data_IF_741785982127
#
_entry.id   IF_741785982127
#
_cell.length_a   1.000
_cell.length_b   1.000
_cell.length_c   1.000
_cell.angle_alpha   90.00
_cell.angle_beta   90.00
_cell.angle_gamma   90.00
#
_symmetry.space_group_name_H-M   'P 1'
#
loop_
_entity.id
_entity.type
_entity.pdbx_description
1 polymer ?
#
# COMPACT_ATOMS: atom_id res chain seq x y z
N UNK A 1 -9.42 7.72 15.98
CA UNK A 1 -10.97 7.44 15.24
C UNK A 1 -11.13 6.32 15.82
N UNK A 2 -12.68 5.41 15.89
CA UNK A 2 -12.35 3.74 16.91
C UNK A 2 -12.58 3.14 15.74
N UNK A 3 -12.01 2.11 16.00
CA UNK A 3 -12.59 1.10 14.82
C UNK A 3 -13.14 -0.24 15.56
N UNK A 4 -14.17 -1.27 15.25
CA UNK A 4 -14.00 -2.55 15.85
C UNK A 4 -13.90 -3.64 14.84
N UNK A 5 -13.44 -4.65 15.34
CA UNK A 5 -13.21 -5.71 14.73
C UNK A 5 -14.38 -6.44 15.23
N UNK A 6 -15.42 -7.56 14.86
CA UNK A 6 -15.93 -8.45 15.20
C UNK A 6 -15.64 -9.91 14.59
N UNK A 7 -15.34 -10.87 15.42
CA UNK A 7 -15.32 -12.18 14.48
C UNK A 7 -16.53 -12.90 15.16
N UNK A 8 -17.26 -13.52 14.14
CA UNK A 8 -18.27 -14.50 14.99
C UNK A 8 -18.25 -15.85 13.80
N UNK A 9 -18.42 -17.09 14.53
CA UNK A 9 -18.51 -18.33 14.42
C UNK A 9 -16.92 -18.59 14.49
N UNK A 10 -16.14 -18.30 15.72
CA UNK A 10 -15.06 -18.40 15.87
C UNK A 10 -14.77 -19.70 16.70
N UNK A 11 -13.68 -20.20 16.65
CA UNK A 11 -13.65 -21.27 17.48
C UNK A 11 -13.03 -21.23 18.75
N UNK A 12 -12.40 -20.35 19.17
CA UNK A 12 -12.12 -19.22 20.71
C UNK A 12 -13.63 -18.71 21.45
N UNK A 13 -13.55 -19.25 22.54
CA UNK A 13 -14.87 -18.93 23.55
C UNK A 13 -15.17 -17.13 23.31
N UNK A 14 -16.02 -17.08 23.40
CA UNK A 14 -16.54 -15.50 23.17
C UNK A 14 -15.79 -14.38 23.89
N UNK A 15 -15.20 -13.83 23.11
CA UNK A 15 -14.56 -12.43 24.16
C UNK A 15 -13.35 -13.34 24.14
N UNK A 16 -12.75 -14.03 23.76
CA UNK A 16 -11.62 -14.51 23.76
C UNK A 16 -10.70 -14.74 22.72
N UNK A 17 -9.62 -14.86 22.36
CA UNK A 17 -8.84 -14.97 21.22
C UNK A 17 -7.14 -15.52 21.16
N UNK A 18 -7.04 -16.14 20.43
CA UNK A 18 -5.44 -16.56 20.14
C UNK A 18 -4.47 -15.74 19.83
N UNK A 19 -3.25 -15.60 20.93
CA UNK A 19 -2.47 -14.50 20.31
C UNK A 19 -1.48 -15.03 19.11
N UNK A 20 -1.45 -16.17 18.70
CA UNK A 20 -1.23 -16.03 16.99
C UNK A 20 -1.70 -15.45 16.53
N UNK A 21 -3.49 -15.82 16.59
CA UNK A 21 -4.35 -15.30 15.81
C UNK A 21 -4.59 -13.60 15.56
N UNK A 22 -4.25 -13.13 17.11
CA UNK A 22 -4.08 -11.66 17.05
C UNK A 22 -2.54 -10.68 16.30
N UNK A 23 -1.70 -11.97 16.32
CA UNK A 23 -0.87 -11.48 15.71
C UNK A 23 -0.55 -11.41 14.32
N UNK A 24 -1.43 -12.42 13.30
CA UNK A 24 -1.72 -12.66 12.38
C UNK A 24 -2.80 -11.20 11.80
N UNK A 25 -3.77 -11.15 12.85
CA UNK A 25 -4.68 -9.65 12.66
C UNK A 25 -3.73 -8.51 12.82
N UNK A 26 -2.83 -8.19 13.41
CA UNK A 26 -1.92 -6.91 13.95
C UNK A 26 -0.70 -6.52 13.08
N UNK A 27 -0.12 -7.77 12.07
CA UNK A 27 0.45 -8.08 11.08
C UNK A 27 0.14 -7.95 9.83
N UNK A 28 -1.22 -7.88 9.67
CA UNK A 28 -2.29 -8.20 8.40
C UNK A 28 -2.49 -6.56 8.34
N UNK A 29 -2.60 -5.89 9.47
CA UNK A 29 -3.46 -4.29 9.27
C UNK A 29 -2.56 -3.99 9.03
N UNK A 30 -1.29 -4.14 9.82
CA UNK A 30 0.22 -3.32 9.47
C UNK A 30 0.66 -3.05 8.05
N UNK A 31 0.71 -4.30 7.54
CA UNK A 31 1.12 -4.45 6.04
C UNK A 31 0.21 -3.93 4.91
N UNK A 32 -0.69 -4.19 5.13
CA UNK A 32 -1.63 -3.95 3.77
C UNK A 32 -2.01 -2.20 3.69
N UNK A 33 -2.17 -1.59 5.35
CA UNK A 33 -2.36 -0.17 5.56
C UNK A 33 -0.35 0.46 5.21
N UNK A 34 0.28 -0.18 5.19
CA UNK A 34 1.31 0.02 4.95
C UNK A 34 1.79 0.38 3.49
N UNK A 35 1.01 -0.72 2.79
CA UNK A 35 1.16 -0.62 1.32
C UNK A 35 0.46 0.03 0.57
N UNK A 36 -0.97 0.15 1.20
CA UNK A 36 -2.00 1.00 0.54
C UNK A 36 -1.55 2.62 0.96
N UNK A 37 -0.49 2.90 2.10
CA UNK A 37 -0.24 4.50 2.35
C UNK A 37 1.06 4.19 1.09
N UNK A 38 1.96 3.39 1.06
CA UNK A 38 2.95 3.45 -0.03
C UNK A 38 2.82 3.86 -1.77
N UNK A 39 1.18 2.74 -1.82
CA UNK A 39 0.78 3.15 -3.06
C UNK A 39 0.02 5.08 -3.34
N UNK A 40 -0.49 5.24 -2.01
CA UNK A 40 -0.62 6.95 -2.50
C UNK A 40 0.61 7.88 -2.56
N UNK A 41 1.67 7.65 -1.67
CA UNK A 41 2.72 8.12 -1.35
C UNK A 41 3.88 8.29 -3.15
N UNK A 42 3.99 6.93 -3.22
CA UNK A 42 5.19 6.85 -4.49
C UNK A 42 4.54 5.88 -5.75
N UNK A 43 3.35 5.51 -5.32
CA UNK A 43 2.39 4.78 -6.64
C UNK A 43 2.67 3.01 -6.57
N UNK A 44 3.32 2.97 -5.88
CA UNK A 44 3.80 1.40 -5.68
C UNK A 44 3.48 0.74 -3.89
N UNK A 45 2.97 0.08 -3.28
CA UNK A 45 3.08 -0.74 -1.89
C UNK A 45 4.38 -1.26 -1.95
N UNK A 46 5.41 -1.76 -2.14
CA UNK A 46 6.38 -2.37 -1.84
C UNK A 46 7.26 -1.56 -1.15
N UNK A 47 7.87 -1.77 0.06
CA UNK A 47 8.75 -1.15 0.95
C UNK A 47 9.84 -1.97 1.00
N UNK A 48 10.99 -1.40 0.56
CA UNK A 48 11.98 -1.58 0.35
C UNK A 48 13.19 -0.82 1.20
N UNK A 49 13.63 -1.27 2.23
CA UNK A 49 14.47 -0.71 2.77
C UNK A 49 14.36 0.33 4.81
N UNK A 50 14.85 0.64 5.61
CA UNK A 50 15.17 1.28 6.58
C UNK A 50 13.54 2.50 6.65
N UNK A 51 12.44 2.49 7.25
CA UNK A 51 11.42 3.52 7.41
C UNK A 51 12.00 4.89 7.86
N UNK A 52 11.67 5.82 7.82
CA UNK A 52 11.21 6.77 8.70
C UNK A 52 10.80 6.87 9.77
N UNK A 53 11.03 6.99 11.24
CA UNK A 53 10.79 6.71 12.60
C UNK A 53 8.82 7.84 12.58
N UNK A 54 8.88 8.29 11.27
CA UNK A 54 7.60 9.32 11.46
C UNK A 54 6.74 8.26 10.42
N UNK A 55 7.00 7.84 9.51
CA UNK A 55 5.98 6.68 8.88
C UNK A 55 5.73 5.24 9.81
N UNK A 56 6.30 5.16 10.99
CA UNK A 56 6.32 4.26 11.43
C UNK A 56 5.04 4.45 12.64
N UNK A 57 5.14 5.05 12.92
CA UNK A 57 3.98 6.63 14.34
C UNK A 57 2.65 6.47 13.14
N UNK A 58 2.82 6.88 11.96
CA UNK A 58 1.54 7.26 11.18
C UNK A 58 0.78 5.74 11.40
N UNK A 59 1.64 5.17 10.79
CA UNK A 59 0.94 3.49 11.28
C UNK A 59 0.41 2.89 12.48
N UNK A 60 0.98 3.63 13.24
CA UNK A 60 0.19 2.89 14.71
C UNK A 60 -1.47 2.93 14.79
N UNK A 61 -1.37 1.03 15.26
CA UNK A 61 -3.11 1.26 15.57
C UNK A 61 -2.94 0.33 16.93
N UNK A 62 -3.78 1.31 18.05
CA UNK A 62 -3.58 0.31 19.13
C UNK A 62 -5.15 -0.42 19.59
N UNK A 63 -4.69 -1.32 20.34
CA UNK A 63 -5.59 -2.29 20.61
C UNK A 63 -6.23 -2.12 22.39
N UNK A 64 -7.61 -1.56 22.30
CA UNK A 64 -8.13 -0.51 23.45
C UNK A 64 -8.78 -1.60 24.35
N UNK A 65 -9.65 -2.48 23.81
CA UNK A 65 -10.30 -3.15 24.88
C UNK A 65 -10.69 -4.58 24.13
N UNK A 66 -11.51 -5.64 24.46
CA UNK A 66 -11.42 -7.15 23.79
C UNK A 66 -12.34 -7.42 24.57
N UNK A 67 -14.20 -7.65 23.95
CA UNK A 67 -15.10 -7.60 24.48
C UNK A 67 -15.94 -8.64 24.57
N UNK A 68 -17.33 -9.03 25.38
CA UNK A 68 -17.99 -10.26 25.18
C UNK A 68 -18.96 -10.17 24.58
N UNK A 69 -19.91 -11.18 23.67
CA UNK A 69 -20.45 -11.53 22.55
C UNK A 69 -20.70 -12.21 21.89
N UNK A 70 -19.77 -11.26 20.86
CA UNK A 70 -18.83 -12.28 19.75
C UNK A 70 -17.31 -11.88 20.37
N UNK A 71 -16.16 -12.63 19.70
CA UNK A 71 -14.77 -11.61 20.00
C UNK A 71 -14.70 -10.24 19.54
N UNK A 72 -15.11 -9.28 20.09
CA UNK A 72 -15.08 -7.80 19.82
C UNK A 72 -13.45 -7.43 20.02
N UNK A 73 -12.71 -6.88 18.79
CA UNK A 73 -12.12 -6.05 19.75
C UNK A 73 -11.78 -5.08 19.03
N UNK A 74 -11.75 -3.69 20.03
CA UNK A 74 -11.79 -2.34 19.86
C UNK A 74 -10.24 -1.66 19.69
N UNK A 75 -10.23 -0.97 18.47
CA UNK A 75 -8.86 -0.41 17.86
C UNK A 75 -9.30 1.38 18.11
N UNK A 76 -7.84 1.98 18.00
CA UNK A 76 -8.04 2.88 17.83
C UNK A 76 -7.09 3.90 17.27
N UNK A 77 -7.59 4.16 15.42
CA UNK A 77 -5.91 4.77 14.86
C UNK A 77 -6.24 6.41 14.50
N UNK A 78 -5.10 6.89 14.32
CA UNK A 78 -4.68 8.23 14.28
C UNK A 78 -5.14 9.10 12.95
N UNK A 79 -5.74 9.74 12.68
CA UNK A 79 -5.63 10.54 10.95
C UNK A 79 -4.15 10.90 10.70
N UNK A 80 -3.80 10.55 9.23
CA UNK A 80 -2.59 10.94 8.86
C UNK A 80 -2.17 12.63 9.41
N UNK A 81 -3.05 13.33 9.18
CA UNK A 81 -2.75 14.19 9.53
C UNK A 81 -2.20 15.63 10.83
N UNK A 82 -2.11 14.25 12.12
CA UNK A 82 -1.91 14.21 12.92
C UNK A 82 -0.53 13.81 13.35
N UNK A 83 -0.22 12.90 12.70
CA UNK A 83 0.62 11.67 12.41
C UNK A 83 1.99 11.72 11.24
N UNK A 84 1.67 11.58 10.18
CA UNK A 84 1.84 12.16 8.85
C UNK A 84 2.37 12.99 8.95
N UNK A 85 3.93 13.11 9.26
CA UNK A 85 4.58 14.84 8.67
C UNK A 85 4.42 15.42 7.46
N UNK A 86 4.96 16.58 7.41
CA UNK A 86 4.83 17.12 6.03
C UNK A 86 5.25 16.55 4.34
N UNK A 87 4.67 15.93 4.00
CA UNK A 87 4.69 15.30 3.05
C UNK A 87 4.39 16.25 1.52
N UNK A 88 4.89 16.35 0.48
CA UNK A 88 4.17 17.27 -0.30
C UNK A 88 3.92 16.40 -1.50
N UNK A 89 1.96 16.95 -1.84
CA UNK A 89 1.14 16.40 -2.64
C UNK A 89 2.13 16.45 -3.76
N UNK A 90 1.46 15.28 -4.36
CA UNK A 90 1.86 15.27 -5.82
C UNK A 90 0.56 15.86 -6.85
N UNK A 91 0.68 16.60 -7.57
CA UNK A 91 -0.09 17.33 -8.39
C UNK A 91 -1.27 16.24 -9.36
N UNK A 92 -0.24 15.37 -9.58
CA UNK A 92 -1.11 14.09 -10.44
C UNK A 92 -1.95 12.97 -9.63
N UNK A 93 -1.33 13.07 -8.62
CA UNK A 93 -2.18 12.31 -7.76
C UNK A 93 -3.29 13.21 -6.80
N UNK A 94 -3.56 14.34 -7.39
CA UNK A 94 -4.41 14.73 -6.35
C UNK A 94 -5.67 14.34 -5.68
N UNK A 95 -6.77 13.83 -6.19
CA UNK A 95 -7.64 13.25 -5.81
C UNK A 95 -6.94 12.01 -5.44
N UNK A 96 -6.16 11.01 -5.27
CA UNK A 96 -5.83 10.22 -4.40
C UNK A 96 -5.45 10.31 -3.11
N UNK A 97 -4.49 11.63 -2.91
CA UNK A 97 -3.91 12.07 -1.84
C UNK A 97 -4.74 13.16 -1.37
N UNK A 98 -5.66 13.84 -1.74
CA UNK A 98 -6.59 14.96 -1.27
C UNK A 98 -7.63 14.26 0.27
N UNK A 99 -7.83 13.35 -0.35
CA UNK A 99 -8.28 12.46 1.21
C UNK A 99 -7.55 11.93 2.26
N UNK A 100 -6.30 11.41 1.89
CA UNK A 100 -5.20 11.23 2.46
C UNK A 100 -5.00 11.95 4.14
N UNK A 101 -4.80 13.37 4.43
CA UNK A 101 -4.99 13.90 5.68
C UNK A 101 -5.62 13.27 6.72
N UNK A 102 -6.98 13.06 5.98
CA UNK A 102 -8.46 12.65 6.80
C UNK A 102 -8.32 11.51 7.05
N UNK A 103 -7.32 9.85 6.15
CA UNK A 103 -7.56 8.47 6.27
C UNK A 103 -6.74 8.29 7.37
N UNK A 104 -6.92 7.30 8.01
CA UNK A 104 -5.72 6.22 8.97
C UNK A 104 -5.25 4.98 8.61
N UNK A 105 -4.60 4.48 8.91
CA UNK A 105 -3.97 3.12 8.82
C UNK A 105 -5.42 2.06 8.59
N UNK A 106 -6.25 2.28 9.54
CA UNK A 106 -7.65 1.51 9.14
C UNK A 106 -8.41 1.91 8.46
N UNK A 107 -8.66 2.95 8.06
CA UNK A 107 -9.07 3.03 6.89
C UNK A 107 -8.72 2.93 5.40
N UNK A 108 -7.52 3.07 5.39
CA UNK A 108 -6.54 2.35 4.00
C UNK A 108 -6.46 0.86 4.15
N UNK A 109 -6.56 0.73 5.32
CA UNK A 109 -7.04 -1.07 5.65
C UNK A 109 -7.87 -1.95 4.81
N UNK A 110 -9.60 -0.91 5.25
CA UNK A 110 -10.65 -1.07 5.03
C UNK A 110 -10.72 -0.94 3.35
N UNK A 111 -10.25 0.13 2.72
CA UNK A 111 -10.39 0.78 1.27
C UNK A 111 -9.50 -0.33 0.77
N UNK A 112 -8.48 -0.59 1.26
CA UNK A 112 -7.59 -1.80 0.01
C UNK A 112 -8.98 -2.98 -0.09
N UNK A 113 -9.48 -3.53 1.38
CA UNK A 113 -10.12 -4.77 0.69
C UNK A 113 -11.44 -4.64 -0.45
N UNK A 114 -11.78 -2.95 0.11
CA UNK A 114 -13.04 -2.85 -0.95
C UNK A 114 -12.74 -2.70 -2.36
N UNK A 115 -11.75 -2.29 -2.40
CA UNK A 115 -10.97 -2.04 -4.09
C UNK A 115 -10.83 -3.21 -4.51
N UNK A 116 -10.29 -3.95 -3.93
CA UNK A 116 -10.07 -5.46 -4.01
C UNK A 116 -11.59 -6.40 -4.76
N UNK A 117 -12.34 -6.01 -3.73
CA UNK A 117 -13.84 -6.48 -3.77
C UNK A 117 -15.03 -5.93 -5.27
N UNK A 118 -14.25 -4.68 -5.21
CA UNK A 118 -15.38 -3.92 -6.12
C UNK A 118 -14.61 -4.69 -8.13
N UNK A 119 -16.21 -4.37 -8.61
CA UNK A 119 -16.15 -4.90 -9.96
C UNK A 119 -15.86 -4.20 -10.92
N UNK A 120 -14.80 -2.81 -10.64
CA UNK A 120 -14.41 -1.78 -11.87
C UNK A 120 -12.70 -2.27 -11.76
N UNK A 121 -12.49 -3.29 -13.15
CA UNK A 121 -11.23 -3.28 -13.48
C UNK A 121 -10.53 -2.17 -13.36
N UNK A 122 -9.40 -2.34 -12.44
CA UNK A 122 -8.08 -1.57 -12.83
C UNK A 122 -8.63 -0.01 -11.82
N UNK A 123 -7.94 -0.57 -10.64
CA UNK A 123 -8.08 0.58 -9.69
C UNK A 123 -6.33 0.75 -9.47
N UNK A 124 -6.38 2.02 -9.50
CA UNK A 124 -4.53 2.60 -9.69
C UNK A 124 -4.19 2.76 -7.88
N UNK A 125 -4.70 1.80 -6.82
CA UNK A 125 -4.91 2.05 -5.40
C UNK A 125 -3.83 0.08 -5.14
N UNK A 126 -3.98 -0.23 -5.77
CA UNK A 126 -3.96 -1.80 -5.86
C UNK A 126 -2.44 -2.45 -6.90
N UNK A 127 -1.63 -3.05 -6.44
CA UNK A 127 -0.90 -3.81 -7.20
C UNK A 127 -0.43 -5.22 -6.80
N UNK A 128 0.66 -5.95 -7.19
CA UNK A 128 0.77 -7.10 -6.80
C UNK A 128 1.11 -7.67 -5.51
N UNK A 129 2.13 -6.71 -5.07
CA UNK A 129 2.15 -6.93 -3.38
C UNK A 129 1.29 -7.10 -2.82
N UNK A 130 0.56 -5.59 -2.66
CA UNK A 130 -0.75 -5.67 -1.75
C UNK A 130 -1.02 -6.63 -2.08
N UNK A 131 -1.98 -7.33 -3.13
CA UNK A 131 -3.10 -8.45 -3.25
C UNK A 131 -2.09 -9.41 -2.65
N UNK A 132 -1.12 -10.06 -2.59
CA UNK A 132 -0.35 -10.49 -1.77
C UNK A 132 -0.67 -10.50 -0.69
N UNK A 133 -0.45 -9.74 0.03
CA UNK A 133 -0.98 -9.20 1.59
C UNK A 133 -2.44 -9.53 1.79
N UNK A 134 -3.42 -8.65 0.95
CA UNK A 134 -4.55 -9.51 1.31
C UNK A 134 -4.73 -10.65 1.28
N UNK A 135 -4.45 -11.38 0.13
CA UNK A 135 -4.20 -13.23 0.03
C UNK A 135 -3.45 -13.71 1.45
N UNK A 136 -3.07 -13.29 2.20
CA UNK A 136 -2.39 -13.81 2.55
C UNK A 136 -2.87 -13.62 4.22
N UNK A 137 -4.03 -12.45 4.49
CA UNK A 137 -5.03 -12.08 5.57
C UNK A 137 -5.63 -13.53 5.46
N UNK A 138 -5.94 -13.85 5.03
CA UNK A 138 -7.20 -15.09 5.03
C UNK A 138 -6.93 -16.05 6.02
N UNK A 139 -5.15 -16.27 6.48
CA UNK A 139 -5.09 -16.88 7.72
C UNK A 139 -5.60 -16.57 9.00
N UNK A 140 -6.20 -15.30 9.36
CA UNK A 140 -6.65 -14.76 10.48
C UNK A 140 -8.48 -15.45 10.55
N UNK A 141 -9.08 -16.28 9.70
CA UNK A 141 -10.27 -17.12 9.73
C UNK A 141 -9.64 -18.56 9.74
N UNK A 142 -10.62 -18.90 11.26
CA UNK A 142 -9.92 -20.30 11.05
C UNK A 142 -11.33 -21.22 10.38
N UNK A 143 -12.19 -20.96 10.21
CA UNK A 143 -13.10 -21.81 9.25
C UNK A 143 -13.82 -21.40 8.35
N UNK A 144 -14.67 -22.11 7.70
CA UNK A 144 -15.53 -21.68 6.32
C UNK A 144 -16.67 -20.75 7.09
N UNK A 145 -17.12 -21.24 8.15
CA UNK A 145 -18.43 -20.22 8.25
C UNK A 145 -17.86 -18.99 9.99
N UNK A 146 -16.74 -18.48 9.45
CA UNK A 146 -16.11 -17.32 10.19
C UNK A 146 -16.55 -16.63 9.27
N UNK A 147 -17.02 -15.15 10.63
CA UNK A 147 -17.44 -13.76 9.10
C UNK A 147 -16.21 -12.52 10.55
N UNK A 148 -15.36 -12.44 9.48
CA UNK A 148 -14.50 -11.09 10.08
C UNK A 148 -14.85 -9.59 9.97
N UNK A 149 -15.79 -9.17 10.68
CA UNK A 149 -16.26 -8.06 10.30
C UNK A 149 -15.69 -6.63 10.75
N UNK A 150 -15.40 -5.39 10.07
CA UNK A 150 -14.95 -4.22 10.50
C UNK A 150 -15.64 -3.51 10.19
N UNK A 151 -15.69 -2.18 11.24
CA UNK A 151 -16.36 -1.00 11.21
C UNK A 151 -15.75 0.19 12.02
N UNK A 152 -16.73 1.10 11.65
CA UNK A 152 -16.24 2.47 12.46
C UNK A 152 -17.45 3.23 12.42
N UNK A 153 -17.89 2.74 13.19
CA UNK A 153 -19.19 3.97 14.32
C UNK A 153 -20.14 4.40 12.78
N UNK A 154 -20.54 3.77 11.09
CA UNK A 154 -20.99 4.16 10.27
C UNK A 154 -20.04 5.41 9.47
N UNK A 155 -19.04 5.84 10.02
CA UNK A 155 -18.01 6.74 9.16
C UNK A 155 -17.64 6.07 7.88
N UNK A 156 -17.30 4.75 7.98
CA UNK A 156 -16.81 4.05 6.48
C UNK A 156 -17.64 2.97 6.28
N UNK A 157 -18.03 2.38 5.15
CA UNK A 157 -18.77 0.71 5.03
C UNK A 157 -18.06 0.14 5.89
N UNK A 158 -18.94 -1.10 6.45
CA UNK A 158 -18.65 -2.05 6.63
C UNK A 158 -17.51 -2.69 5.93
N UNK A 159 -16.78 -3.26 6.49
CA UNK A 159 -16.43 -4.47 5.73
C UNK A 159 -16.21 -5.79 6.12
N UNK A 160 -16.78 -6.88 5.21
CA UNK A 160 -17.02 -8.31 6.12
C UNK A 160 -16.17 -9.04 5.07
N UNK A 161 -15.91 -10.00 5.92
CA UNK A 161 -14.84 -10.83 4.85
C UNK A 161 -15.25 -12.45 5.75
N UNK A 162 -14.79 -13.36 4.54
CA UNK A 162 -15.25 -14.82 4.15
C UNK A 162 -14.20 -15.04 3.46
N UNK A 163 -13.71 -16.38 3.91
CA UNK A 163 -13.14 -17.24 2.90
C UNK A 163 -13.36 -17.19 1.39
N UNK A 164 -13.86 -17.11 1.12
CA UNK A 164 -14.40 -17.48 -0.59
C UNK A 164 -13.91 -15.99 -0.78
N UNK A 165 -13.86 -15.13 -0.12
CA UNK A 165 -13.66 -13.41 -0.79
C UNK A 165 -12.13 -13.51 -1.59
N UNK A 166 -10.95 -14.30 -0.42
CA UNK A 166 -9.88 -14.59 -0.92
C UNK A 166 -9.66 -15.43 -2.11
N UNK A 167 -10.43 -15.82 -2.87
CA UNK A 167 -10.42 -15.97 -4.22
C UNK A 167 -10.18 -15.37 -5.27
N UNK A 168 -11.43 -13.91 -5.09
CA UNK A 168 -11.05 -12.99 -6.03
C UNK A 168 -9.44 -12.84 -6.03
N UNK A 169 -8.68 -12.35 -4.64
CA UNK A 169 -7.79 -11.53 -4.78
C UNK A 169 -6.79 -12.48 -5.45
N UNK A 170 -6.83 -13.64 -5.69
CA UNK A 170 -5.50 -14.49 -6.61
C UNK A 170 -6.63 -14.11 -8.30
N UNK A 171 -7.40 -14.02 -8.09
CA UNK A 171 -7.35 -14.22 -9.79
C UNK A 171 -6.97 -12.26 -10.22
N UNK A 172 -7.21 -11.17 -9.28
CA UNK A 172 -6.81 -10.24 -9.46
C UNK A 172 -4.65 -10.45 -9.82
N UNK A 173 -4.39 -10.79 -8.75
CA UNK A 173 -3.44 -10.98 -8.64
C UNK A 173 -2.36 -11.39 -9.64
N UNK A 174 -3.12 -12.90 -10.52
CA UNK A 174 -2.62 -13.57 -11.84
C UNK A 174 -2.62 -12.49 -12.93
N UNK A 175 -3.63 -11.82 -12.81
CA UNK A 175 -3.78 -10.71 -13.99
C UNK A 175 -3.00 -9.34 -13.98
N UNK A 176 -1.88 -9.45 -13.01
CA UNK A 176 -0.98 -8.63 -12.91
C UNK A 176 0.47 -9.05 -13.18
N UNK A 177 1.20 -8.48 -14.20
CA UNK A 177 2.65 -9.08 -14.32
C UNK A 177 3.31 -8.96 -12.85
N UNK A 178 4.22 -10.09 -13.23
CA UNK A 178 5.92 -9.72 -12.23
C UNK A 178 6.41 -8.42 -12.46
N UNK A 179 6.83 -7.86 -11.61
CA UNK A 179 8.04 -6.80 -11.84
C UNK A 179 9.30 -7.39 -12.87
N UNK A 180 9.84 -6.63 -13.70
CA UNK A 180 10.57 -6.94 -14.74
C UNK A 180 11.50 -6.28 -14.43
N UNK A 181 13.18 -6.44 -14.18
CA UNK A 181 14.27 -5.69 -14.57
C UNK A 181 14.15 -4.68 -16.16
N UNK A 182 14.35 -3.73 -16.13
CA UNK A 182 14.75 -2.87 -17.53
C UNK A 182 15.98 -1.98 -17.52
N UNK A 183 16.02 -1.59 -18.72
CA UNK A 183 17.35 -0.25 -19.23
C UNK A 183 16.18 0.59 -19.95
N UNK A 184 16.30 1.54 -19.66
CA UNK A 184 15.73 2.67 -20.29
C UNK A 184 16.78 3.76 -20.45
N UNK A 185 16.67 4.31 -21.76
CA UNK A 185 17.27 5.54 -22.35
C UNK A 185 16.46 6.74 -22.23
N UNK A 186 16.83 7.92 -21.71
CA UNK A 186 16.14 8.81 -21.65
C UNK A 186 16.77 10.17 -20.77
N UNK A 187 15.84 11.39 -20.61
CA UNK A 187 16.76 12.78 -20.50
C UNK A 187 15.33 12.90 -18.99
N UNK A 188 16.42 13.19 -17.35
CA UNK A 188 15.75 13.10 -15.96
C UNK A 188 15.25 14.64 -16.17
N UNK A 189 13.49 14.55 -16.52
CA UNK A 189 13.14 15.87 -16.45
C UNK A 189 12.31 16.40 -15.49
N UNK A 190 12.28 15.70 -14.37
CA UNK A 190 11.83 15.92 -12.98
C UNK A 190 12.26 15.07 -11.96
N UNK A 191 12.43 15.50 -10.97
CA UNK A 191 13.35 14.70 -9.95
C UNK A 191 12.52 15.77 -8.42
N UNK A 192 11.80 14.86 -7.73
CA UNK A 192 11.19 15.62 -6.80
C UNK A 192 11.83 15.51 -5.70
N UNK A 193 12.87 16.19 -4.70
CA UNK A 193 13.70 15.44 -3.42
C UNK A 193 12.90 15.07 -2.35
N UNK A 194 11.48 15.74 -2.03
CA UNK A 194 10.37 14.84 -0.62
C UNK A 194 10.29 12.97 -0.92
N UNK A 195 9.44 13.63 -2.16
CA UNK A 195 9.20 11.99 -2.41
C UNK A 195 10.17 10.93 -3.63
N UNK A 196 11.45 11.44 -3.68
CA UNK A 196 12.50 10.62 -4.35
C UNK A 196 11.60 10.17 -5.72
N UNK A 197 11.05 11.14 -6.16
CA UNK A 197 10.10 10.73 -7.04
C UNK A 197 11.23 11.13 -9.00
N UNK A 198 10.85 10.46 -9.98
CA UNK A 198 11.84 10.85 -10.98
C UNK A 198 10.79 10.73 -12.23
N UNK A 199 10.61 11.77 -12.95
CA UNK A 199 9.87 11.69 -14.70
C UNK A 199 11.32 11.69 -15.71
N UNK A 200 10.89 10.88 -16.50
CA UNK A 200 12.21 10.23 -17.49
C UNK A 200 11.30 10.68 -18.50
N UNK A 201 12.07 11.63 -19.53
CA UNK A 201 11.23 11.47 -21.09
C UNK A 201 12.31 10.54 -21.85
N UNK A 202 11.51 9.47 -22.29
CA UNK A 202 12.10 8.63 -23.03
C UNK A 202 11.35 8.92 -24.71
N UNK A 203 12.05 8.01 -25.93
CA UNK A 203 11.30 8.79 -27.34
C UNK A 203 10.08 8.03 -27.33
N UNK A 204 9.88 6.77 -26.61
CA UNK A 204 8.60 5.83 -26.04
C UNK A 204 7.15 6.89 -25.59
N UNK A 205 7.99 7.89 -25.05
CA UNK A 205 7.19 8.49 -23.68
C UNK A 205 7.51 8.63 -22.55
N UNK A 206 6.72 8.89 -21.57
CA UNK A 206 7.19 9.34 -19.86
C UNK A 206 7.26 8.31 -19.65
N UNK A 207 8.26 8.47 -18.83
CA UNK A 207 8.19 7.01 -17.51
C UNK A 207 8.21 7.53 -16.34
N UNK A 208 7.37 7.29 -15.12
CA UNK A 208 7.56 7.71 -14.13
C UNK A 208 7.86 6.69 -13.24
N UNK A 209 9.32 7.08 -12.36
CA UNK A 209 9.81 6.51 -10.94
C UNK A 209 10.14 7.14 -9.69
N UNK A 210 10.87 6.34 -9.16
CA UNK A 210 11.14 6.38 -7.75
C UNK A 210 12.54 5.90 -7.68
N UNK A 211 13.25 6.95 -6.74
CA UNK A 211 15.07 6.21 -6.33
C UNK A 211 14.53 4.77 -5.38
N UNK A 212 15.34 3.85 -5.59
CA UNK A 212 15.66 2.90 -4.74
C UNK A 212 16.39 3.39 -3.86
N UNK A 213 16.67 2.58 -2.71
CA UNK A 213 16.97 3.25 -0.83
C UNK A 213 18.50 3.57 -0.93
N UNK A 214 19.49 2.91 -2.00
CA UNK A 214 20.52 3.36 -2.29
C UNK A 214 20.80 4.78 -3.08
N UNK A 215 20.43 4.90 -3.66
CA UNK A 215 19.77 6.07 -4.24
C UNK A 215 19.38 7.18 -3.79
N UNK A 216 20.22 8.16 -3.81
CA UNK A 216 20.14 9.71 -3.62
C UNK A 216 19.81 10.19 -4.40
N UNK A 217 18.98 11.76 -4.05
CA UNK A 217 18.08 12.72 -4.90
C UNK A 217 19.84 13.31 -5.65
N UNK A 218 20.73 13.72 -4.87
CA UNK A 218 22.09 14.28 -5.02
C UNK A 218 22.89 13.77 -6.40
N UNK A 219 22.77 12.19 -6.16
CA UNK A 219 23.33 10.90 -7.31
C UNK A 219 22.65 11.62 -8.26
N UNK A 220 21.10 11.73 -8.15
CA UNK A 220 20.35 12.05 -9.14
C UNK A 220 20.90 13.52 -9.67
N UNK A 221 20.59 14.30 -9.36
CA UNK A 221 20.56 16.14 -9.39
C UNK A 221 21.75 16.35 -10.52
N UNK A 222 22.98 15.34 -10.92
CA UNK A 222 23.90 15.74 -11.58
C UNK A 222 23.33 15.54 -12.97
N UNK A 223 22.55 14.62 -13.24
CA UNK A 223 21.81 14.16 -14.41
C UNK A 223 20.63 15.39 -14.75
N UNK A 224 20.09 16.47 -14.40
CA UNK A 224 19.24 16.87 -14.79
C UNK A 224 19.27 17.55 -16.35
N UNK A 225 18.32 17.06 -17.11
CA UNK A 225 18.21 17.56 -18.32
C UNK A 225 19.36 16.81 -19.30
N UNK A 226 19.91 15.69 -18.98
CA UNK A 226 21.34 14.91 -19.59
C UNK A 226 20.63 14.14 -20.07
N UNK A 227 21.18 12.85 -21.06
CA UNK A 227 20.78 11.99 -21.57
C UNK A 227 21.53 10.77 -20.55
N UNK A 228 20.33 10.28 -20.42
CA UNK A 228 21.03 8.91 -19.50
C UNK A 228 20.60 7.52 -19.53
N UNK A 229 21.55 6.43 -19.07
CA UNK A 229 20.68 5.17 -19.10
C UNK A 229 20.21 4.77 -17.29
N UNK A 230 19.09 4.23 -17.89
CA UNK A 230 18.40 4.12 -16.03
C UNK A 230 18.20 2.71 -16.02
N UNK A 231 18.76 1.78 -15.04
CA UNK A 231 18.55 0.38 -14.82
C UNK A 231 17.72 0.54 -13.65
N UNK A 232 17.05 -0.19 -13.15
CA UNK A 232 15.62 -0.24 -12.22
C UNK A 232 14.54 -1.38 -12.72
N UNK A 233 13.87 -1.70 -12.26
CA UNK A 233 12.36 -2.62 -11.78
C UNK A 233 11.19 -2.07 -12.10
N UNK A 234 10.59 -2.39 -12.93
CA UNK A 234 9.09 -1.89 -13.34
C UNK A 234 8.32 -2.84 -12.72
N UNK A 235 7.22 -1.88 -11.80
CA UNK A 235 6.68 -2.32 -11.59
C UNK A 235 4.57 -2.20 -11.96
N UNK A 236 3.91 -2.67 -12.05
CA UNK A 236 2.23 -2.66 -12.49
C UNK A 236 1.67 -2.90 -11.50
N UNK A 237 0.69 -1.58 -12.01
CA UNK A 237 -0.71 -1.65 -10.94
C UNK A 237 -1.76 -2.45 -11.55
N UNK A 238 -2.89 -2.58 -10.96
CA UNK A 238 -4.04 -3.44 -11.99
C UNK A 238 -4.44 -2.83 -12.74
N UNK A 239 -4.68 -1.61 -13.48
CA UNK A 239 -5.05 -1.00 -14.32
C UNK A 239 -3.80 -0.70 -15.58
N UNK A 240 -2.88 -1.63 -15.43
CA UNK A 240 -1.39 -1.84 -16.11
C UNK A 240 -0.78 -0.48 -16.33
N UNK A 241 -1.00 0.46 -15.91
CA UNK A 241 0.00 1.83 -15.51
C UNK A 241 1.41 0.96 -14.45
N UNK A 242 2.43 1.57 -15.08
CA UNK A 242 3.91 1.06 -14.76
C UNK A 242 4.61 2.21 -14.26
N UNK A 243 5.68 2.33 -12.94
CA UNK A 243 6.20 2.41 -12.27
C UNK A 243 7.84 1.71 -11.86
N UNK A 244 9.00 2.76 -12.54
CA UNK A 244 10.24 2.22 -11.62
C UNK A 244 10.76 2.53 -10.85
N UNK A 245 11.52 1.59 -10.22
CA UNK A 245 12.25 1.74 -9.11
C UNK A 245 13.45 2.29 -9.73
N UNK A 246 14.28 2.81 -9.70
CA UNK A 246 15.42 3.53 -9.94
C UNK A 246 16.31 2.61 -9.62
N UNK A 247 17.34 2.01 -9.72
CA UNK A 247 18.42 1.47 -8.86
C UNK A 247 19.37 2.01 -9.26
N UNK A 248 20.15 2.53 -10.68
CA UNK A 248 21.17 2.86 -11.02
C UNK A 248 20.63 3.72 -12.46
N UNK A 249 21.60 4.85 -12.76
CA UNK A 249 21.51 5.73 -13.51
C UNK A 249 23.00 6.25 -13.54
N UNK A 250 23.21 6.29 -15.13
CA UNK A 250 24.50 6.26 -15.87
C UNK A 250 24.28 7.12 -16.67
N UNK A 251 25.92 8.25 -17.30
CA UNK A 251 25.44 8.69 -18.54
C UNK A 251 25.61 7.87 -19.49
N UNK A 252 23.75 8.16 -20.37
CA UNK A 252 23.47 7.79 -22.43
C UNK A 252 25.45 7.63 -22.55
N UNK A 253 26.27 6.17 -22.92
CA UNK A 253 27.00 5.53 -23.26
C UNK A 253 26.57 5.98 -24.81
N UNK A 254 27.31 7.17 -26.00
CA UNK A 254 27.48 6.83 -27.33
C UNK A 254 28.20 5.46 -27.64
N UNK A 255 26.95 4.48 -28.37
CA UNK A 255 28.01 3.52 -28.79
C UNK A 255 28.36 3.98 -29.94
#
# INVERSE_FOLDING_TARGET
MNYEIKIENGNEPSGAIDLQRLIHIANGIQKISEGALFIRLKGISLSRGRKKISLQDALKVTLTSIERGSTVLNLEANQFKNNLGFFQMDIFRAEAQAALPDETPMSLFIKSFQSAMAENEGDELLDKPLLRELKNFKKVLNSEDEVFTISNAGSIPVLELRLEDFQRFKVLEDKIPEPKPIVVDGIVEMLQYSNLKVKIKTEKGMVYGFLAKDLTAGKIAQFWGKKVTIIGTKHYNSNGKSILEIEKVMPLKMR
#
